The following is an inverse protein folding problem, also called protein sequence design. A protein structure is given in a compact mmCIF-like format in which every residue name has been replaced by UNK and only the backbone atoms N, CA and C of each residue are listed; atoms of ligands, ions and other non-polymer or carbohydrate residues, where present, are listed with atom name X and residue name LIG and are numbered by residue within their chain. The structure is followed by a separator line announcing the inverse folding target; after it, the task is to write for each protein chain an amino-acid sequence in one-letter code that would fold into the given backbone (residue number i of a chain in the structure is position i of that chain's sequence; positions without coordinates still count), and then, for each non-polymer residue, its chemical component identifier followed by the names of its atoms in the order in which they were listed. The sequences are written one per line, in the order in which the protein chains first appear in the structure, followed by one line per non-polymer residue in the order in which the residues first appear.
data_IF_971937923315
#
_entry.id   IF_971937923315
#
_cell.length_a   1.000
_cell.length_b   1.000
_cell.length_c   1.000
_cell.angle_alpha   90.00
_cell.angle_beta   90.00
_cell.angle_gamma   90.00
#
_symmetry.space_group_name_H-M   'P 1'
#
loop_
_entity.id
_entity.type
_entity.pdbx_description
1 polymer ?
#
# COMPACT_ATOMS: atom_id res chain seq x y z
N UNK A 1 -17.77 1.97 -22.57
CA UNK A 1 -17.52 2.65 -24.07
C UNK A 1 -16.12 2.41 -23.51
N UNK A 2 -15.42 1.14 -24.02
CA UNK A 2 -13.95 1.13 -24.36
C UNK A 2 -13.58 1.36 -26.11
N UNK A 3 -13.23 2.53 -26.53
CA UNK A 3 -13.13 1.80 -28.06
C UNK A 3 -11.39 1.96 -28.27
N UNK A 4 -10.97 0.84 -28.76
CA UNK A 4 -9.59 0.33 -28.44
C UNK A 4 -9.69 0.55 -30.25
N UNK A 5 -9.16 1.81 -30.73
CA UNK A 5 -8.64 2.34 -32.11
C UNK A 5 -7.44 2.04 -31.84
N UNK A 6 -7.41 0.25 -32.36
CA UNK A 6 -6.18 -0.13 -32.99
C UNK A 6 -6.53 -0.48 -34.59
N UNK A 7 -6.35 0.74 -34.93
CA UNK A 7 -6.45 1.27 -36.38
C UNK A 7 -4.97 0.26 -37.24
N UNK A 8 -4.64 -0.74 -37.52
CA UNK A 8 -3.96 -1.15 -38.59
C UNK A 8 -3.84 -0.09 -39.64
N UNK A 9 -2.49 0.22 -40.13
CA UNK A 9 -2.18 1.01 -41.04
C UNK A 9 -2.78 0.88 -42.43
N UNK A 10 -2.98 -0.07 -42.37
CA UNK A 10 -4.02 -0.60 -43.96
C UNK A 10 -5.90 -0.39 -43.50
N UNK A 11 -6.04 -0.06 -42.37
CA UNK A 11 -7.23 0.03 -42.31
C UNK A 11 -8.38 -1.16 -42.17
N UNK A 12 -7.69 -2.24 -41.98
CA UNK A 12 -8.60 -3.62 -41.82
C UNK A 12 -9.17 -3.42 -40.87
N UNK A 13 -10.14 -4.36 -40.29
CA UNK A 13 -10.89 -4.44 -39.57
C UNK A 13 -10.43 -6.23 -38.99
N UNK A 14 -9.51 -6.42 -38.35
CA UNK A 14 -9.34 -7.72 -38.11
C UNK A 14 -10.49 -8.33 -36.62
N UNK A 15 -10.86 -9.30 -37.38
CA UNK A 15 -12.34 -9.37 -36.52
C UNK A 15 -11.68 -10.57 -35.49
N UNK A 16 -11.49 -10.03 -34.27
CA UNK A 16 -11.19 -10.54 -32.55
C UNK A 16 -12.09 -11.68 -31.43
N UNK A 17 -11.92 -12.89 -31.31
CA UNK A 17 -12.92 -13.26 -31.00
C UNK A 17 -12.78 -12.54 -29.46
N UNK A 18 -13.98 -11.84 -28.77
CA UNK A 18 -14.40 -11.23 -27.55
C UNK A 18 -13.58 -12.08 -26.33
N UNK A 19 -14.14 -13.63 -26.71
CA UNK A 19 -13.46 -15.06 -25.52
C UNK A 19 -11.69 -14.25 -25.34
N UNK A 20 -11.10 -14.30 -26.44
CA UNK A 20 -9.87 -14.04 -26.15
C UNK A 20 -9.46 -13.16 -26.15
N UNK A 21 -9.82 -11.97 -26.57
CA UNK A 21 -9.80 -10.46 -26.21
C UNK A 21 -9.99 -10.09 -24.89
N UNK A 22 -10.82 -11.06 -23.93
CA UNK A 22 -11.27 -10.65 -22.69
C UNK A 22 -10.18 -11.55 -21.66
N UNK A 23 -9.74 -12.59 -21.82
CA UNK A 23 -8.53 -13.22 -21.40
C UNK A 23 -7.43 -12.82 -21.59
N UNK A 24 -6.90 -12.18 -22.42
CA UNK A 24 -5.55 -11.51 -23.04
C UNK A 24 -5.80 -10.79 -21.80
N UNK A 25 -6.49 -9.50 -21.77
CA UNK A 25 -6.54 -8.51 -21.01
C UNK A 25 -6.51 -8.63 -19.64
N UNK A 26 -7.47 -9.70 -19.38
CA UNK A 26 -7.42 -10.07 -17.82
C UNK A 26 -6.18 -10.53 -17.28
N UNK A 27 -5.51 -11.29 -17.99
CA UNK A 27 -4.01 -11.67 -17.47
C UNK A 27 -2.94 -10.83 -17.51
N UNK A 28 -3.27 -9.73 -18.54
CA UNK A 28 -2.39 -8.65 -18.95
C UNK A 28 -2.21 -7.58 -17.72
N UNK A 29 -4.29 -7.75 -16.82
CA UNK A 29 -4.15 -6.56 -16.07
C UNK A 29 -3.49 -7.38 -14.87
N UNK A 30 -3.88 -8.80 -14.03
CA UNK A 30 -3.62 -9.36 -13.44
C UNK A 30 -2.18 -9.78 -12.93
N UNK A 31 -1.28 -9.96 -14.31
CA UNK A 31 -0.11 -9.78 -14.71
C UNK A 31 0.77 -8.26 -13.73
N UNK A 32 0.03 -7.41 -14.57
CA UNK A 32 -0.01 -6.10 -13.96
C UNK A 32 0.24 -5.81 -11.93
N UNK A 33 -0.69 -6.71 -11.82
CA UNK A 33 -1.18 -5.85 -10.50
C UNK A 33 -0.24 -6.90 -9.57
N UNK A 34 0.06 -8.33 -9.53
CA UNK A 34 0.60 -9.01 -9.17
C UNK A 34 2.43 -8.28 -9.18
N UNK A 35 3.00 -7.73 -10.24
CA UNK A 35 4.14 -7.54 -10.24
C UNK A 35 4.16 -6.30 -9.76
N UNK A 36 3.12 -5.27 -9.79
CA UNK A 36 3.72 -4.01 -9.71
C UNK A 36 3.12 -3.91 -8.11
N UNK A 37 2.24 -3.98 -7.77
CA UNK A 37 1.69 -3.89 -5.98
C UNK A 37 1.49 -5.15 -4.98
N UNK A 38 1.70 -6.62 -5.27
CA UNK A 38 1.62 -7.64 -4.31
C UNK A 38 2.54 -8.20 -3.97
N UNK A 39 3.78 -8.36 -4.94
CA UNK A 39 5.32 -8.64 -4.86
C UNK A 39 6.03 -7.82 -4.35
N UNK A 40 7.22 -8.46 -3.47
CA UNK A 40 8.00 -7.30 -2.53
C UNK A 40 9.32 -7.07 -3.33
N UNK A 41 9.88 -5.77 -3.49
CA UNK A 41 10.82 -5.29 -4.43
C UNK A 41 12.01 -6.81 -3.53
N UNK A 42 12.91 -7.32 -4.40
CA UNK A 42 14.00 -8.42 -4.22
C UNK A 42 15.34 -7.41 -3.03
N UNK A 43 15.06 -6.24 -3.19
CA UNK A 43 16.14 -5.42 -2.57
C UNK A 43 16.24 -5.05 -1.00
N UNK A 44 15.18 -4.55 -0.86
CA UNK A 44 14.61 -4.24 0.17
C UNK A 44 13.47 -4.99 1.26
N UNK A 45 12.58 -5.68 0.57
CA UNK A 45 11.51 -6.90 0.60
C UNK A 45 9.88 -6.13 0.89
N UNK A 46 10.43 -4.56 0.67
CA UNK A 46 9.15 -3.83 0.42
C UNK A 46 7.99 -3.79 -0.54
N UNK A 47 6.74 -3.95 -0.52
CA UNK A 47 5.64 -3.51 -1.31
C UNK A 47 5.50 -2.14 -1.41
N UNK A 48 4.90 -1.74 -2.77
CA UNK A 48 5.35 -0.04 -3.17
C UNK A 48 4.17 0.84 -2.32
N UNK A 49 3.31 0.27 -1.51
CA UNK A 49 2.46 0.56 -0.43
C UNK A 49 3.36 1.07 0.47
N UNK A 50 4.28 0.03 0.99
CA UNK A 50 4.99 0.26 2.30
C UNK A 50 6.09 1.07 1.94
N UNK A 51 6.93 1.06 0.67
CA UNK A 51 7.81 2.12 0.54
C UNK A 51 7.11 3.54 0.55
N UNK A 52 5.94 3.71 -0.19
CA UNK A 52 5.59 5.28 -0.05
C UNK A 52 4.94 5.42 1.63
N UNK A 53 4.70 5.14 2.31
CA UNK A 53 4.39 5.23 3.69
C UNK A 53 5.98 5.44 4.47
N UNK A 54 7.19 4.95 4.20
CA UNK A 54 8.27 5.22 4.52
C UNK A 54 8.87 6.57 4.42
N UNK A 55 8.50 6.50 3.03
CA UNK A 55 8.81 8.12 2.23
C UNK A 55 8.10 9.19 2.34
N UNK A 56 6.91 9.11 2.47
CA UNK A 56 5.78 9.93 3.62
C UNK A 56 6.15 10.25 4.70
N UNK A 57 6.58 9.60 5.71
CA UNK A 57 7.33 9.50 7.06
C UNK A 57 8.18 10.26 7.10
N UNK A 58 9.50 10.13 6.25
CA UNK A 58 10.23 11.15 6.27
C UNK A 58 10.10 11.77 5.51
N UNK A 59 9.76 12.60 4.77
CA UNK A 59 9.44 13.72 3.90
C UNK A 59 8.48 14.75 5.18
N UNK A 60 7.62 14.31 6.18
CA UNK A 60 6.72 15.23 6.96
C UNK A 60 8.00 14.77 7.79
N UNK A 61 9.42 14.16 8.06
CA UNK A 61 10.21 14.90 9.09
C UNK A 61 10.24 14.06 10.32
N UNK A 62 9.19 12.58 10.41
CA UNK A 62 9.23 11.79 11.33
C UNK A 62 10.80 11.20 11.49
N UNK A 63 11.29 11.04 12.60
CA UNK A 63 12.16 10.86 12.83
C UNK A 63 12.24 9.55 14.16
N UNK A 64 13.22 8.88 14.14
CA UNK A 64 13.13 7.88 15.23
C UNK A 64 13.27 8.12 16.66
N UNK A 65 13.76 9.33 17.25
CA UNK A 65 13.66 10.02 18.54
C UNK A 65 12.77 10.62 18.56
N UNK A 66 11.65 11.28 17.57
CA UNK A 66 11.08 12.50 17.43
C UNK A 66 9.62 11.93 18.33
N UNK A 67 8.49 13.05 18.07
CA UNK A 67 7.18 13.21 18.88
C UNK A 67 6.60 12.14 17.55
N UNK A 68 5.64 11.55 18.75
CA UNK A 68 4.60 10.22 17.82
C UNK A 68 3.63 11.18 17.26
N UNK A 69 3.00 11.03 15.59
CA UNK A 69 2.11 11.87 15.08
C UNK A 69 1.21 10.61 14.60
N UNK A 70 -0.02 10.97 14.74
CA UNK A 70 -1.17 10.53 14.45
C UNK A 70 -1.55 9.47 12.92
N UNK A 71 -1.26 8.81 12.83
CA UNK A 71 -1.69 7.51 11.83
C UNK A 71 -2.39 8.18 10.66
N UNK A 72 -4.04 8.71 11.01
CA UNK A 72 -4.25 9.53 10.11
C UNK A 72 -3.61 10.43 9.43
N UNK A 73 -2.89 11.37 9.99
CA UNK A 73 -2.01 12.48 9.11
C UNK A 73 -1.33 11.71 8.06
N UNK A 74 -0.54 10.53 8.29
CA UNK A 74 0.36 9.65 7.77
C UNK A 74 -0.38 9.31 6.47
N UNK A 75 -1.38 8.64 6.27
CA UNK A 75 -2.34 7.92 5.45
C UNK A 75 -2.73 8.95 4.68
N UNK A 76 -3.45 10.37 5.30
CA UNK A 76 -3.51 11.64 4.50
C UNK A 76 -2.50 12.12 3.48
N UNK A 77 -1.32 12.27 4.04
CA UNK A 77 -0.04 12.55 3.05
C UNK A 77 0.03 11.18 2.33
N UNK A 78 -0.32 10.43 2.10
CA UNK A 78 0.19 9.08 1.49
C UNK A 78 -1.29 9.02 0.49
N UNK A 79 -1.97 9.41 0.59
CA UNK A 79 -3.25 9.50 -0.27
C UNK A 79 -3.19 10.74 -1.22
N UNK A 80 -3.05 11.96 -0.55
CA UNK A 80 -2.86 13.00 -1.04
C UNK A 80 -1.83 13.01 -2.75
N UNK A 81 -0.26 12.47 -1.95
CA UNK A 81 0.67 12.71 -2.71
C UNK A 81 1.03 11.36 -3.65
N UNK A 82 0.66 10.31 -3.49
CA UNK A 82 1.62 8.90 -3.85
C UNK A 82 0.26 8.19 -4.02
N UNK A 83 -0.58 8.07 -3.48
CA UNK A 83 -1.52 6.36 -3.96
C UNK A 83 -2.76 6.68 -3.83
N UNK A 84 -3.50 6.91 -5.05
CA UNK A 84 -4.63 7.54 -5.22
C UNK A 84 -5.56 6.23 -5.33
N UNK A 85 -5.78 5.38 -4.28
CA UNK A 85 -6.10 4.30 -3.74
C UNK A 85 -7.10 4.39 -2.51
N UNK A 86 -7.64 3.79 -2.05
CA UNK A 86 -8.79 3.83 -0.42
C UNK A 86 -7.70 4.06 0.73
N UNK A 87 -7.98 4.81 1.48
CA UNK A 87 -7.79 5.47 2.48
C UNK A 87 -7.77 3.85 3.49
N UNK A 88 -8.43 3.06 3.89
CA UNK A 88 -8.41 2.22 4.20
C UNK A 88 -7.19 1.33 4.08
N UNK A 89 -6.89 0.62 2.65
CA UNK A 89 -5.98 -0.02 1.79
C UNK A 89 -4.43 0.67 3.04
N UNK A 90 -4.00 1.80 2.94
CA UNK A 90 -3.00 2.49 3.64
C UNK A 90 -2.60 2.41 4.63
N UNK A 91 -4.15 2.73 5.51
CA UNK A 91 -4.01 2.56 6.87
C UNK A 91 -4.01 1.26 6.96
N UNK A 92 -4.51 0.47 6.49
CA UNK A 92 -4.21 -0.91 7.32
C UNK A 92 -2.78 -1.49 6.87
N UNK A 93 -2.29 -0.96 6.09
CA UNK A 93 -1.06 -1.66 5.78
C UNK A 93 -0.21 -0.84 6.79
N UNK A 94 -0.13 -0.16 7.22
CA UNK A 94 0.94 1.34 8.16
C UNK A 94 0.68 0.72 9.68
N UNK A 95 -0.72 -0.21 10.49
CA UNK A 95 -1.00 -0.86 11.31
C UNK A 95 0.07 -1.98 11.30
N UNK A 96 -0.40 -2.75 9.79
CA UNK A 96 0.95 -4.14 10.03
C UNK A 96 2.09 -4.06 10.10
N UNK A 97 2.85 -2.83 9.48
CA UNK A 97 4.28 -2.52 10.05
C UNK A 97 4.78 -2.18 10.85
N UNK A 98 3.40 -1.92 11.73
CA UNK A 98 3.50 -1.47 13.24
C UNK A 98 3.68 -2.48 14.57
N UNK A 99 3.52 -3.54 13.87
CA UNK A 99 2.87 -4.80 14.74
C UNK A 99 4.07 -5.74 14.68
N UNK A 100 4.25 -6.34 16.21
CA UNK A 100 5.75 -6.99 16.16
C UNK A 100 5.23 -8.41 15.49
N UNK A 101 4.19 -9.06 15.79
CA UNK A 101 4.01 -10.30 15.46
C UNK A 101 3.53 -10.41 14.27
N UNK A 102 3.21 -9.17 13.09
CA UNK A 102 2.96 -9.00 11.76
C UNK A 102 4.49 -9.14 11.13
N UNK A 103 5.57 -8.69 11.27
CA UNK A 103 6.66 -8.36 11.10
C UNK A 103 8.12 -8.55 11.84
N UNK A 104 8.82 -9.36 10.89
CA UNK A 104 9.90 -10.02 11.68
C UNK A 104 11.00 -8.59 12.67
N UNK A 105 10.54 -7.49 11.39
CA UNK A 105 11.35 -6.18 12.22
C UNK A 105 10.16 -5.22 12.01
N UNK A 106 9.64 -4.72 12.57
CA UNK A 106 8.73 -3.35 12.36
C UNK A 106 9.06 -2.29 12.30
N UNK A 107 8.70 -1.89 11.35
CA UNK A 107 9.13 -0.70 10.21
C UNK A 107 8.57 0.16 11.07
N UNK A 108 8.01 0.73 11.45
CA UNK A 108 7.52 1.57 12.44
C UNK A 108 6.87 1.20 13.89
N UNK A 109 7.40 2.33 14.89
CA UNK A 109 7.02 1.98 16.28
C UNK A 109 5.82 3.13 16.68
N UNK A 110 4.93 1.99 17.00
CA UNK A 110 3.29 2.37 17.06
C UNK A 110 3.21 3.04 18.57
N UNK A 111 2.74 4.08 18.86
CA UNK A 111 1.99 3.98 20.55
C UNK A 111 0.46 3.78 20.62
N UNK A 112 -0.25 2.78 21.23
CA UNK A 112 -1.37 2.29 21.31
C UNK A 112 -1.77 1.33 21.17
N UNK A 113 -2.95 1.33 20.67
CA UNK A 113 -3.68 -0.48 20.45
C UNK A 113 -3.15 -0.78 18.85
N UNK A 114 -2.61 -1.36 18.16
CA UNK A 114 -2.57 -1.74 17.03
C UNK A 114 -2.66 -3.32 17.01
N UNK A 115 -3.45 -3.89 17.62
CA UNK A 115 -4.26 -5.10 18.13
C UNK A 115 -2.85 -6.33 18.82
N UNK A 116 -3.77 -7.40 18.78
CA UNK A 116 -3.28 -8.34 19.46
C UNK A 116 -3.08 -9.49 18.76
N UNK A 117 -2.47 -10.55 18.77
CA UNK A 117 -2.33 -12.28 18.10
C UNK A 117 -3.50 -12.71 18.45
N UNK A 118 -4.39 -12.89 19.31
CA UNK A 118 -5.49 -13.42 20.01
C UNK A 118 -6.61 -12.77 19.62
N UNK A 119 -6.69 -11.16 19.67
CA UNK A 119 -7.99 -10.67 18.67
C UNK A 119 -7.20 -10.20 17.56
N UNK A 120 -6.77 -10.75 16.46
CA UNK A 120 -6.10 -9.72 15.48
C UNK A 120 -7.15 -9.42 14.43
N UNK A 121 -8.05 -8.10 15.05
CA UNK A 121 -8.78 -7.77 14.12
C UNK A 121 -8.39 -6.35 14.08
N UNK A 122 -8.05 -5.33 13.10
CA UNK A 122 -7.43 -4.18 12.89
C UNK A 122 -9.28 -3.71 13.03
N UNK A 123 -10.41 -3.96 13.36
CA UNK A 123 -11.45 -4.28 13.80
C UNK A 123 -11.56 -3.59 15.54
N UNK A 124 -10.71 -3.83 15.96
CA UNK A 124 -10.53 -3.48 17.61
C UNK A 124 -9.29 -2.60 17.73
N UNK A 125 -8.92 -2.14 16.50
CA UNK A 125 -7.89 -1.18 16.72
C UNK A 125 -8.84 0.31 16.97
N UNK A 126 -8.02 0.87 17.75
CA UNK A 126 -8.89 2.49 18.23
C UNK A 126 -9.49 2.86 16.72
N UNK A 127 -10.45 4.13 16.54
CA UNK A 127 -10.18 4.71 15.27
C UNK A 127 -8.94 5.45 15.21
N UNK A 128 -9.14 5.44 13.46
CA UNK A 128 -8.04 6.47 12.88
C UNK A 128 -7.47 7.72 13.80
N UNK A 129 -8.37 8.11 14.57
CA UNK A 129 -8.10 9.43 15.01
C UNK A 129 -7.49 9.51 16.30
N UNK A 130 -7.32 7.81 17.06
CA UNK A 130 -6.85 7.27 18.13
C UNK A 130 -5.69 6.47 18.12
N UNK A 131 -5.13 6.28 17.17
CA UNK A 131 -3.48 5.74 16.79
C UNK A 131 -2.93 6.90 16.41
N UNK A 132 -1.74 6.72 17.68
CA UNK A 132 -0.88 7.77 17.23
C UNK A 132 0.43 6.87 17.06
N UNK A 133 0.95 6.86 15.56
CA UNK A 133 1.98 6.41 15.09
C UNK A 133 3.34 7.42 15.82
N UNK A 134 4.53 6.37 16.03
CA UNK A 134 5.68 6.93 16.52
C UNK A 134 6.45 6.75 15.15
N UNK A 135 7.41 7.26 15.46
CA UNK A 135 9.20 7.27 14.44
C UNK A 135 9.63 6.15 14.23
N UNK A 136 10.43 5.96 13.29
CA UNK A 136 11.57 4.97 12.65
C UNK A 136 11.83 4.24 13.72
N UNK A 137 12.13 2.90 13.92
CA UNK A 137 12.49 2.30 14.66
C UNK A 137 13.93 2.56 14.62
N UNK A 138 14.40 2.88 16.13
CA UNK A 138 15.97 3.31 16.11
C UNK A 138 16.56 1.95 15.71
N UNK A 139 17.46 1.52 14.45
CA UNK A 139 18.50 1.10 14.58
C UNK A 139 19.10 0.68 15.43
N UNK A 140 19.13 -0.10 16.10
CA UNK A 140 20.10 -0.78 17.31
C UNK A 140 21.08 -1.53 16.80
#
# INVERSE_FOLDING_TARGET
MVTTNDTNPDGRINPVRIVDEMRTSYLTYAMSVIVSRALPDVRDGLKPVQRRILYAMQDMGIRPNGQHRKSARIAGEVLGKFHPHGESSVYDTLVRMAQPFSMRYPLIDGQGNFGSVDGCLLYTSPRPRDATLSRMPSSA
#
